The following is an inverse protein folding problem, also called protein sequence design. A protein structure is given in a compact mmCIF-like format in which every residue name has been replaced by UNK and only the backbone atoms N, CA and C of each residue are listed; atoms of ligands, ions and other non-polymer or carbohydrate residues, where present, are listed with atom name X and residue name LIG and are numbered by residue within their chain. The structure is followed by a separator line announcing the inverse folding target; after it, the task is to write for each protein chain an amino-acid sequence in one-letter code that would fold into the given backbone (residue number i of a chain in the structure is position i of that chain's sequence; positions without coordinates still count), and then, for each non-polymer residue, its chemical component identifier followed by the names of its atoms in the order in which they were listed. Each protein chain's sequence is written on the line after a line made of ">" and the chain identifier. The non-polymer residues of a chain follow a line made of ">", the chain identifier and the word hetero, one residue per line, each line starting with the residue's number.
data_IF_279087482948
#
_entry.id   IF_279087482948
#
_cell.length_a   1.000
_cell.length_b   1.000
_cell.length_c   1.000
_cell.angle_alpha   90.00
_cell.angle_beta   90.00
_cell.angle_gamma   90.00
#
_symmetry.space_group_name_H-M   'P 1'
#
loop_
_entity.id
_entity.type
_entity.pdbx_description
1 polymer ?
#
# COMPACT_ATOMS: atom_id res chain seq x y z
N UNK A 1 2.15 -7.53 -4.46
CA UNK A 1 1.94 -7.33 -5.87
C UNK A 1 1.05 -6.30 -6.11
N UNK A 2 1.80 -5.68 -7.19
CA UNK A 2 1.02 -4.35 -7.71
C UNK A 2 -0.69 -4.97 -7.94
N UNK A 3 -1.68 -4.19 -7.34
CA UNK A 3 -2.91 -5.11 -8.25
C UNK A 3 -2.93 -4.35 -8.99
N UNK A 4 -2.94 -5.68 -10.18
CA UNK A 4 -2.76 -5.14 -11.83
C UNK A 4 -4.54 -4.96 -11.85
N UNK A 5 -4.65 -4.25 -13.33
CA UNK A 5 -5.52 -4.43 -13.79
C UNK A 5 -6.62 -6.13 -13.82
N UNK A 6 -5.52 -7.09 -13.59
CA UNK A 6 -6.31 -8.75 -13.55
C UNK A 6 -7.11 -9.03 -12.34
N UNK A 7 -6.48 -8.05 -11.38
CA UNK A 7 -7.16 -7.89 -9.80
C UNK A 7 -7.92 -7.44 -9.63
N UNK A 8 -8.22 -6.63 -10.41
CA UNK A 8 -9.85 -5.14 -9.93
C UNK A 8 -10.69 -5.98 -11.13
N UNK A 9 -10.07 -6.26 -12.04
CA UNK A 9 -11.25 -7.11 -12.67
C UNK A 9 -11.48 -8.15 -12.24
N UNK A 10 -11.29 -9.39 -11.62
CA UNK A 10 -11.46 -10.51 -10.35
C UNK A 10 -12.21 -9.68 -9.60
N UNK A 11 -11.84 -8.91 -8.72
CA UNK A 11 -12.71 -7.99 -7.65
C UNK A 11 -14.12 -7.65 -8.16
N UNK A 12 -14.51 -7.16 -9.33
CA UNK A 12 -15.45 -6.79 -10.03
C UNK A 12 -16.49 -7.72 -10.66
N UNK A 13 -15.47 -8.92 -10.91
CA UNK A 13 -16.16 -10.40 -11.25
C UNK A 13 -16.93 -10.55 -10.22
N UNK A 14 -16.35 -10.85 -9.35
CA UNK A 14 -16.59 -11.60 -7.84
C UNK A 14 -18.10 -10.81 -7.30
N UNK A 15 -18.20 -9.40 -7.16
CA UNK A 15 -19.15 -8.54 -7.15
C UNK A 15 -20.46 -8.63 -7.94
N UNK A 16 -20.06 -9.14 -9.21
CA UNK A 16 -21.33 -9.36 -9.90
C UNK A 16 -21.61 -10.69 -9.89
N UNK A 17 -21.53 -12.02 -9.25
CA UNK A 17 -21.21 -12.85 -9.01
C UNK A 17 -21.06 -13.89 -9.94
N UNK A 18 -20.15 -13.26 -11.48
CA UNK A 18 -19.87 -13.94 -12.62
C UNK A 18 -19.24 -15.21 -12.24
N UNK A 19 -19.46 -16.68 -13.00
CA UNK A 19 -18.32 -17.37 -12.89
C UNK A 19 -17.01 -17.35 -13.56
N UNK A 20 -16.19 -17.77 -13.29
CA UNK A 20 -14.83 -17.54 -13.48
C UNK A 20 -14.74 -18.17 -15.06
N UNK A 21 -15.32 -19.11 -15.30
CA UNK A 21 -15.27 -19.82 -16.41
C UNK A 21 -16.55 -19.01 -17.19
N UNK A 22 -17.70 -18.24 -17.11
CA UNK A 22 -18.63 -17.75 -17.99
C UNK A 22 -17.75 -16.11 -17.91
N UNK A 23 -16.81 -15.77 -17.37
CA UNK A 23 -15.93 -14.71 -17.32
C UNK A 23 -15.25 -14.41 -18.53
N UNK A 24 -14.48 -15.62 -18.66
CA UNK A 24 -13.65 -15.77 -19.68
C UNK A 24 -13.67 -16.11 -20.87
N UNK A 25 -15.22 -17.02 -20.88
CA UNK A 25 -15.31 -17.75 -21.99
C UNK A 25 -15.19 -16.77 -23.09
N UNK A 26 -14.87 -17.19 -24.34
CA UNK A 26 -14.55 -16.89 -25.79
C UNK A 26 -13.15 -15.84 -25.91
N UNK A 27 -12.59 -15.55 -25.02
CA UNK A 27 -11.36 -14.25 -24.80
C UNK A 27 -10.95 -15.11 -24.16
N UNK A 28 -10.38 -15.96 -23.49
CA UNK A 28 -9.21 -16.68 -22.98
C UNK A 28 -9.39 -17.47 -21.87
N UNK A 29 -8.30 -18.60 -22.06
CA UNK A 29 -8.81 -19.75 -20.78
C UNK A 29 -8.59 -19.39 -19.60
N UNK A 30 -8.80 -19.94 -18.38
CA UNK A 30 -9.21 -19.79 -17.18
C UNK A 30 -7.78 -20.01 -16.87
N UNK A 31 -6.82 -20.98 -17.59
CA UNK A 31 -5.34 -20.88 -16.91
C UNK A 31 -4.60 -20.26 -17.15
N UNK A 32 -4.96 -19.11 -18.65
CA UNK A 32 -3.85 -18.11 -18.65
C UNK A 32 -4.64 -16.81 -17.60
N UNK A 33 -5.90 -17.13 -17.06
CA UNK A 33 -6.45 -15.84 -16.48
C UNK A 33 -6.11 -15.79 -15.10
N UNK A 34 -5.86 -17.25 -14.53
CA UNK A 34 -5.17 -17.39 -13.46
C UNK A 34 -3.52 -17.22 -13.36
N UNK A 35 -2.91 -16.99 -14.43
CA UNK A 35 -1.28 -16.70 -14.68
C UNK A 35 -1.63 -14.73 -14.37
N UNK A 36 -2.54 -14.57 -14.80
CA UNK A 36 -2.37 -12.99 -14.88
C UNK A 36 -2.32 -12.77 -13.25
N UNK A 37 -3.25 -13.15 -12.95
CA UNK A 37 -4.18 -13.09 -11.17
C UNK A 37 -2.49 -12.86 -10.36
N UNK A 38 -2.23 -14.12 -10.43
CA UNK A 38 -0.87 -14.07 -9.72
C UNK A 38 0.49 -13.69 -10.33
N UNK A 39 0.43 -12.62 -11.51
CA UNK A 39 1.51 -11.90 -11.91
C UNK A 39 2.59 -12.68 -12.56
N UNK A 40 2.19 -13.59 -13.06
CA UNK A 40 2.81 -14.58 -13.86
C UNK A 40 3.04 -13.88 -15.49
N UNK A 41 2.42 -13.34 -15.70
CA UNK A 41 2.09 -12.34 -16.52
C UNK A 41 1.61 -11.11 -16.98
N UNK A 42 1.80 -10.23 -18.00
CA UNK A 42 0.71 -9.29 -18.03
C UNK A 42 -0.07 -9.44 -18.98
N UNK A 43 -1.60 -9.16 -18.51
CA UNK A 43 -2.68 -8.91 -19.36
C UNK A 43 -2.97 -8.21 -20.60
N UNK A 44 -2.63 -8.69 -21.92
CA UNK A 44 -2.59 -7.47 -23.02
C UNK A 44 -4.16 -6.14 -23.22
N UNK A 45 -3.88 -5.32 -23.70
CA UNK A 45 -5.00 -4.25 -23.60
C UNK A 45 -6.11 -4.70 -23.90
N UNK A 46 -6.27 -5.48 -24.96
CA UNK A 46 -7.09 -6.26 -26.18
C UNK A 46 -8.06 -6.59 -25.09
N UNK A 47 -7.51 -7.81 -24.29
CA UNK A 47 -8.25 -8.60 -23.38
C UNK A 47 -8.95 -8.17 -22.68
N UNK A 48 -7.93 -6.89 -21.63
CA UNK A 48 -8.60 -6.62 -20.65
C UNK A 48 -10.29 -5.41 -21.24
N UNK A 49 -9.71 -4.99 -22.64
CA UNK A 49 -11.10 -4.53 -23.04
C UNK A 49 -12.11 -5.25 -23.33
N UNK A 50 -12.19 -6.68 -23.55
CA UNK A 50 -13.33 -7.71 -24.67
C UNK A 50 -13.53 -8.15 -22.51
N UNK A 51 -13.16 -8.19 -21.50
CA UNK A 51 -13.64 -8.24 -20.52
C UNK A 51 -14.28 -7.51 -19.70
N UNK A 52 -13.89 -6.06 -19.87
CA UNK A 52 -14.71 -4.69 -19.30
C UNK A 52 -15.61 -5.12 -20.22
N UNK A 53 -15.98 -4.67 -20.90
CA UNK A 53 -17.25 -4.80 -22.29
C UNK A 53 -17.92 -6.17 -21.50
N UNK A 54 -17.22 -7.07 -21.39
CA UNK A 54 -18.31 -8.89 -20.57
C UNK A 54 -18.79 -8.20 -19.45
N UNK A 55 -17.95 -7.50 -18.41
CA UNK A 55 -18.77 -6.87 -17.20
C UNK A 55 -19.94 -5.54 -17.36
N UNK A 56 -20.66 -5.15 -18.54
CA UNK A 56 -21.24 -4.24 -19.09
C UNK A 56 -20.81 -2.64 -18.76
N UNK A 57 -19.24 -2.54 -18.52
CA UNK A 57 -18.67 -1.41 -18.06
C UNK A 57 -18.19 -0.92 -19.84
N UNK A 58 -18.20 0.58 -19.97
CA UNK A 58 -17.37 0.91 -20.58
C UNK A 58 -15.19 1.20 -20.13
N UNK A 59 -14.71 1.03 -20.97
CA UNK A 59 -13.42 0.79 -20.35
C UNK A 59 -12.86 2.21 -19.90
N UNK A 60 -13.56 3.65 -20.03
CA UNK A 60 -13.15 4.63 -19.37
C UNK A 60 -14.04 4.90 -17.79
N UNK A 61 -14.87 4.14 -17.89
CA UNK A 61 -15.18 4.07 -16.59
C UNK A 61 -14.75 2.76 -15.58
N UNK A 62 -14.34 1.74 -16.55
CA UNK A 62 -13.32 0.86 -15.87
C UNK A 62 -12.03 1.43 -14.91
N UNK A 63 -11.51 2.58 -15.86
CA UNK A 63 -9.93 2.85 -15.28
C UNK A 63 -10.36 4.06 -14.51
N UNK A 64 -11.60 5.00 -14.49
CA UNK A 64 -11.47 5.90 -13.54
C UNK A 64 -11.76 5.34 -12.36
N UNK A 65 -12.69 4.09 -12.44
CA UNK A 65 -12.62 3.13 -10.82
C UNK A 65 -12.02 2.76 -10.45
N UNK A 66 -10.93 2.07 -11.11
CA UNK A 66 -9.42 1.32 -10.68
C UNK A 66 -8.76 2.66 -10.21
N UNK A 67 -8.30 3.96 -10.84
CA UNK A 67 -7.80 4.73 -10.36
C UNK A 67 -8.61 5.60 -8.62
N UNK A 68 -9.75 5.09 -8.67
CA UNK A 68 -10.96 5.78 -7.42
C UNK A 68 -10.43 4.30 -6.01
N UNK A 69 -10.08 3.35 -6.68
CA UNK A 69 -10.19 2.06 -6.41
C UNK A 69 -8.35 1.96 -5.31
N UNK A 70 -8.02 2.63 -6.49
CA UNK A 70 -6.54 3.33 -5.32
C UNK A 70 -5.92 4.12 -4.52
N UNK A 71 -6.75 5.03 -4.71
CA UNK A 71 -7.08 6.33 -4.49
C UNK A 71 -7.52 5.96 -2.70
N UNK A 72 -8.49 5.45 -2.77
CA UNK A 72 -9.02 5.46 -1.84
C UNK A 72 -7.88 3.97 -0.60
N UNK A 73 -7.31 3.65 -1.51
CA UNK A 73 -6.24 2.80 -0.65
C UNK A 73 -5.27 4.18 0.56
N UNK A 74 -4.81 4.71 -0.37
CA UNK A 74 -4.06 6.00 -0.28
C UNK A 74 -4.52 6.80 0.97
N UNK A 75 -6.14 7.60 0.34
CA UNK A 75 -6.61 7.94 1.49
C UNK A 75 -6.91 7.75 2.62
N UNK A 76 -7.35 6.15 2.77
CA UNK A 76 -7.41 5.28 4.08
C UNK A 76 -5.89 5.76 5.05
N UNK A 77 -4.91 5.60 4.27
CA UNK A 77 -3.32 5.32 4.84
C UNK A 77 -3.66 7.25 5.54
N UNK A 78 -3.35 7.91 4.81
CA UNK A 78 -3.30 9.23 5.07
C UNK A 78 -4.39 9.58 6.70
N UNK A 79 -5.16 9.02 6.23
CA UNK A 79 -6.12 9.44 7.85
C UNK A 79 -5.40 8.25 9.00
N UNK A 80 -4.89 7.43 8.62
CA UNK A 80 -4.18 6.75 9.46
C UNK A 80 -3.30 7.53 9.90
N UNK A 81 -2.25 8.08 9.28
CA UNK A 81 -1.31 9.28 9.30
C UNK A 81 -1.32 10.03 10.18
N UNK A 82 -2.56 10.92 9.67
CA UNK A 82 -3.52 11.97 10.56
C UNK A 82 -3.78 11.11 12.30
N UNK A 83 -4.66 10.38 11.97
CA UNK A 83 -5.00 9.84 13.97
C UNK A 83 -3.40 9.36 14.78
N UNK A 84 -2.46 8.94 13.98
CA UNK A 84 -1.02 8.98 14.88
C UNK A 84 -0.55 10.16 15.30
N UNK A 85 0.06 11.09 13.87
CA UNK A 85 0.34 12.47 14.68
C UNK A 85 -0.48 13.42 15.91
N UNK A 86 -1.62 12.90 15.36
CA UNK A 86 -3.10 13.77 15.97
C UNK A 86 -3.07 12.72 17.84
N UNK A 87 -2.22 11.72 18.07
CA UNK A 87 -2.46 11.27 19.24
C UNK A 87 -3.93 10.31 20.02
N UNK A 88 -4.73 10.08 18.45
CA UNK A 88 -5.69 9.38 18.59
C UNK A 88 -5.51 7.80 18.45
N UNK A 89 -4.41 7.33 19.66
CA UNK A 89 -4.05 5.67 19.47
C UNK A 89 -5.03 4.86 18.90
N UNK A 90 -6.45 5.34 19.16
CA UNK A 90 -7.09 3.92 19.92
C UNK A 90 -7.74 3.60 18.19
N UNK A 91 -7.90 5.30 17.82
CA UNK A 91 -8.48 5.05 16.84
C UNK A 91 -7.93 4.42 15.84
N UNK A 92 -6.41 4.80 15.75
CA UNK A 92 -5.65 4.29 14.95
C UNK A 92 -5.21 3.03 14.99
N UNK A 93 -5.51 2.14 16.24
CA UNK A 93 -5.33 0.81 16.45
C UNK A 93 -6.30 0.01 15.52
N UNK A 94 -7.89 0.53 15.43
CA UNK A 94 -8.81 0.66 14.94
C UNK A 94 -8.77 0.44 13.09
N UNK A 95 -8.61 1.52 13.11
CA UNK A 95 -8.47 1.67 11.54
C UNK A 95 -7.23 1.06 11.15
N UNK A 96 -6.15 0.37 11.46
CA UNK A 96 -4.98 -0.46 10.79
C UNK A 96 -5.48 -1.42 11.13
N UNK A 97 -6.58 -2.12 11.57
CA UNK A 97 -6.74 -3.48 11.37
C UNK A 97 -7.38 -3.43 10.14
N UNK A 98 -8.29 -2.69 9.98
CA UNK A 98 -9.18 -2.72 8.51
C UNK A 98 -8.37 -2.83 7.22
N UNK A 99 -7.08 -2.24 7.14
CA UNK A 99 -6.26 -2.16 6.22
C UNK A 99 -5.53 -3.56 5.57
N UNK A 100 -6.17 -3.97 4.45
CA UNK A 100 -5.10 -5.34 4.19
C UNK A 100 -4.50 -5.23 3.69
N UNK A 101 -2.95 -4.88 4.07
CA UNK A 101 -1.78 -4.92 3.32
C UNK A 101 -1.39 -5.39 1.61
N UNK A 102 -2.22 -6.63 1.23
CA UNK A 102 -2.15 -7.39 0.09
C UNK A 102 -2.65 -6.84 -1.01
N UNK A 103 -3.83 -6.23 -0.73
CA UNK A 103 -4.71 -4.42 -1.60
C UNK A 103 -3.91 -3.69 -2.01
N UNK A 104 -2.75 -3.28 -1.39
CA UNK A 104 -2.13 -2.27 -1.32
C UNK A 104 -1.51 -2.30 -2.49
N UNK A 105 -1.68 -1.49 -3.57
CA UNK A 105 -1.56 -1.37 -5.25
C UNK A 105 0.00 -1.15 -5.46
N UNK A 106 0.36 -0.20 -4.34
CA UNK A 106 1.96 0.65 -4.70
C UNK A 106 3.27 0.37 -3.79
N UNK A 107 4.28 -0.02 -4.30
CA UNK A 107 5.35 0.67 -3.18
C UNK A 107 5.30 1.36 -2.41
N UNK A 108 4.76 2.92 -2.70
CA UNK A 108 4.63 4.02 -2.06
C UNK A 108 3.50 3.34 -0.76
N UNK A 109 2.28 2.98 -1.26
CA UNK A 109 0.69 2.42 -0.50
C UNK A 109 1.55 1.86 0.79
N UNK A 110 2.30 0.79 0.39
CA UNK A 110 3.06 -0.11 1.15
C UNK A 110 4.32 0.69 2.23
N UNK A 111 5.27 0.89 1.78
CA UNK A 111 6.15 1.87 2.73
C UNK A 111 5.71 2.68 3.70
N UNK A 112 4.16 3.34 3.08
CA UNK A 112 3.22 4.38 3.90
C UNK A 112 2.58 3.72 5.01
N UNK A 113 1.73 2.24 4.69
CA UNK A 113 1.70 2.01 5.62
C UNK A 113 2.46 1.05 6.43
N UNK A 114 3.77 0.35 6.22
CA UNK A 114 4.53 0.08 7.43
C UNK A 114 5.31 1.09 8.18
N UNK A 115 5.55 1.84 7.55
CA UNK A 115 5.86 3.14 8.35
C UNK A 115 4.63 3.93 9.79
N UNK A 116 3.16 4.01 9.09
CA UNK A 116 2.40 4.03 9.79
C UNK A 116 2.24 2.71 11.24
N UNK A 117 2.10 1.91 10.83
CA UNK A 117 2.54 0.67 11.51
C UNK A 117 3.04 0.62 13.00
N UNK A 118 4.71 0.95 12.49
CA UNK A 118 5.72 1.28 12.82
C UNK A 118 5.43 2.04 14.01
N UNK A 119 5.40 3.32 13.44
CA UNK A 119 5.27 4.67 14.16
C UNK A 119 3.90 4.56 15.71
N UNK A 120 2.84 3.50 15.15
CA UNK A 120 1.80 3.33 16.14
C UNK A 120 2.31 2.05 16.95
N UNK A 121 3.17 1.27 16.81
CA UNK A 121 3.47 0.16 17.14
C UNK A 121 5.24 0.77 18.60
N UNK A 122 5.65 1.47 18.34
CA UNK A 122 6.26 2.44 19.32
C UNK A 122 5.74 3.18 20.11
N UNK A 123 4.54 4.15 19.36
CA UNK A 123 3.91 5.39 20.28
C UNK A 123 2.70 4.33 21.00
N UNK A 124 2.05 2.87 21.12
CA UNK A 124 1.51 2.15 21.90
C UNK A 124 2.67 1.00 22.61
N UNK A 125 4.13 1.42 22.61
CA UNK A 125 4.63 1.18 23.64
C UNK A 125 4.70 -0.95 23.50
N UNK A 126 4.47 -1.35 22.11
CA UNK A 126 4.63 -2.77 21.54
C UNK A 126 5.97 -3.10 21.23
N UNK A 127 6.36 -1.37 20.18
CA UNK A 127 7.87 -1.71 19.82
C UNK A 127 8.31 -0.77 20.85
N UNK A 128 9.86 -1.23 21.32
CA UNK A 128 10.98 -0.65 22.17
C UNK A 128 11.52 0.63 20.85
N UNK A 129 11.38 2.02 21.28
CA UNK A 129 12.21 2.79 20.61
C UNK A 129 13.31 2.41 19.37
N UNK A 130 14.13 1.80 20.58
CA UNK A 130 15.53 1.42 19.47
C UNK A 130 15.27 0.58 18.82
N UNK A 131 14.36 -0.40 18.90
CA UNK A 131 13.94 -1.09 17.80
C UNK A 131 13.22 -0.24 16.25
N UNK A 132 12.82 0.06 16.87
CA UNK A 132 11.77 1.15 16.28
C UNK A 132 12.42 2.05 15.18
N UNK A 133 13.60 2.82 15.75
CA UNK A 133 14.77 3.64 15.05
C UNK A 133 15.42 2.63 14.26
N UNK A 134 15.46 1.27 14.47
CA UNK A 134 16.17 0.51 13.23
C UNK A 134 15.43 0.03 12.22
N UNK A 135 14.43 -0.01 12.73
CA UNK A 135 13.17 -0.82 11.43
C UNK A 135 12.80 0.60 10.95
N UNK A 136 12.75 1.72 11.50
CA UNK A 136 12.61 3.24 10.31
C UNK A 136 13.41 3.44 9.10
N UNK A 137 14.78 3.15 9.38
CA UNK A 137 15.89 3.01 8.93
C UNK A 137 15.90 2.25 7.70
N UNK A 138 15.91 1.13 8.20
CA UNK A 138 15.20 0.06 6.73
C UNK A 138 14.87 0.28 6.20
N UNK A 139 13.21 0.59 6.61
CA UNK A 139 11.99 1.18 5.52
C UNK A 139 12.92 1.68 4.73
N UNK A 140 13.66 2.58 4.77
CA UNK A 140 13.94 4.01 3.94
C UNK A 140 15.21 3.77 3.10
N UNK A 141 15.88 2.07 3.28
CA UNK A 141 17.05 2.00 2.76
C UNK A 141 18.40 2.80 3.13
N UNK A 142 18.12 3.46 4.37
CA UNK A 142 19.16 4.32 4.77
C UNK A 142 20.40 3.74 5.07
N UNK A 143 21.71 4.52 4.74
CA UNK A 143 22.25 5.64 4.27
C UNK A 143 21.38 5.96 2.82
N UNK A 144 21.66 5.44 2.04
CA UNK A 144 21.02 5.08 0.83
C UNK A 144 20.00 6.17 0.03
N UNK A 145 19.33 6.77 1.10
CA UNK A 145 18.11 7.10 0.63
C UNK A 145 18.55 8.52 0.32
N UNK A 146 19.92 8.80 0.77
CA UNK A 146 20.17 9.90 1.22
C UNK A 146 21.14 10.71 -0.22
N UNK A 147 21.24 9.67 -0.80
CA UNK A 147 22.07 9.71 -2.23
C UNK A 147 21.10 9.92 -3.62
N UNK A 148 19.72 10.18 -3.05
CA UNK A 148 18.56 10.03 -3.77
C UNK A 148 18.17 11.50 -4.43
N UNK A 149 17.92 11.85 -5.94
CA UNK A 149 17.65 13.35 -6.09
C UNK A 149 16.87 13.90 -5.09
N UNK A 150 15.40 12.43 -4.74
CA UNK A 150 14.13 13.25 -4.61
C UNK A 150 14.16 12.18 -3.28
N UNK A 151 13.63 13.01 -2.11
CA UNK A 151 13.34 12.52 -0.79
C UNK A 151 11.69 12.14 -1.63
N UNK A 152 10.80 11.06 -0.89
CA UNK A 152 9.59 10.77 -0.92
C UNK A 152 9.09 11.77 0.59
N UNK A 153 7.65 11.80 0.58
CA UNK A 153 6.94 12.05 1.89
C UNK A 153 7.15 10.79 3.23
N UNK A 154 6.87 9.89 3.09
CA UNK A 154 7.33 8.61 3.36
C UNK A 154 8.88 8.64 3.90
N UNK A 155 9.26 8.42 3.05
CA UNK A 155 11.49 8.50 3.61
C UNK A 155 11.21 10.08 4.70
N UNK A 156 11.04 11.11 4.35
CA UNK A 156 11.32 12.54 5.08
C UNK A 156 10.61 12.29 6.72
N UNK A 157 9.03 11.70 6.69
CA UNK A 157 8.75 11.61 8.16
C UNK A 157 9.00 10.40 8.98
N UNK A 158 9.67 9.33 7.73
CA UNK A 158 10.75 8.21 8.71
C UNK A 158 11.76 8.91 9.35
N UNK A 159 12.79 9.28 8.94
CA UNK A 159 13.93 10.13 9.16
C UNK A 159 13.64 10.92 10.95
N UNK A 160 12.21 12.24 10.45
CA UNK A 160 11.96 12.66 11.68
C UNK A 160 11.57 11.88 12.62
N UNK A 161 10.82 10.76 12.40
CA UNK A 161 10.82 10.09 13.43
C UNK A 161 11.50 9.16 13.60
N UNK A 162 12.33 8.20 13.42
CA UNK A 162 13.68 7.84 13.85
C UNK A 162 14.62 8.47 14.55
N UNK A 163 14.67 9.90 14.14
CA UNK A 163 15.48 11.14 15.09
C UNK A 163 14.47 11.08 16.26
N UNK A 164 13.32 11.06 16.46
CA UNK A 164 12.20 11.14 17.84
C UNK A 164 12.79 10.28 18.35
N UNK A 165 13.05 8.85 17.70
CA UNK A 165 13.14 7.94 18.84
C UNK A 165 14.45 7.30 19.53
N UNK A 166 15.77 8.07 19.16
CA UNK A 166 16.79 8.37 19.65
C UNK A 166 16.45 9.80 20.97
N UNK A 167 15.84 10.14 20.79
CA UNK A 167 16.08 11.48 21.79
C UNK A 167 15.84 10.85 22.96
N UNK A 168 16.18 9.99 23.58
CA UNK A 168 15.83 9.99 25.23
C UNK A 168 17.55 10.68 25.68
N UNK A 169 17.30 11.61 27.01
CA UNK A 169 18.51 11.97 27.99
C UNK A 169 20.11 11.41 27.11
N UNK A 170 20.31 10.15 27.05
CA UNK A 170 21.70 9.58 26.89
C UNK A 170 22.26 9.74 25.21
N UNK A 171 21.40 10.30 24.17
CA UNK A 171 21.76 9.79 22.99
C UNK A 171 21.65 11.05 21.92
N UNK A 172 21.38 12.49 22.97
CA UNK A 172 21.09 13.42 21.53
C UNK A 172 21.69 13.86 20.91
N UNK A 173 23.30 13.29 21.04
CA UNK A 173 24.59 13.41 20.22
C UNK A 173 24.19 12.66 18.50
N UNK A 174 23.12 11.73 19.10
CA UNK A 174 23.29 10.60 17.85
C UNK A 174 21.53 11.12 17.32
N UNK A 175 21.08 11.87 17.38
CA UNK A 175 19.59 12.63 16.98
C UNK A 175 20.22 13.87 16.15
N UNK A 176 21.09 14.30 16.24
CA UNK A 176 22.11 15.90 15.98
C UNK A 176 22.13 15.65 14.30
N UNK A 177 22.68 14.00 13.85
CA UNK A 177 23.36 14.17 12.77
C UNK A 177 22.79 13.67 11.89
N UNK A 178 21.28 14.08 11.85
CA UNK A 178 20.45 14.15 10.52
C UNK A 178 20.39 14.73 10.20
#
# INVERSE_FOLDING_TARGET
>A
MNTTFSNYLEKLRISRNISRNDFVSGILSERQYRRYLKGESTMPNDKVHLLVTKLGLDLADFYMSYLDDKESHLQVIKNLFNLIRTGKLAEANTLISTINYNELSTSYQKQFYTFCELNLNVLTKKTPKSLGYELMLELIDYPRVLENKHINFVELVALESASSFLSNKKDDDRALTF
#
